data_IF_360534649275
#
_entry.id   IF_360534649275
#
_cell.length_a   1.000
_cell.length_b   1.000
_cell.length_c   1.000
_cell.angle_alpha   90.00
_cell.angle_beta   90.00
_cell.angle_gamma   90.00
#
_symmetry.space_group_name_H-M   'P 1'
#
loop_
_entity.id
_entity.type
_entity.pdbx_description
1 polymer ?
#
# COMPACT_ATOMS: atom_id res chain seq x y z
N UNK A 1 -1.59 7.02 -15.29
CA UNK A 1 -1.95 6.32 -14.16
C UNK A 1 -1.15 5.05 -13.80
N UNK A 2 -2.04 4.69 -12.71
CA UNK A 2 -0.96 3.51 -12.17
C UNK A 2 -1.20 2.17 -12.47
N UNK A 3 -1.01 1.48 -12.99
CA UNK A 3 -1.04 -0.16 -13.18
C UNK A 3 -0.43 -1.13 -12.05
N UNK A 4 -1.07 -2.49 -12.23
CA UNK A 4 -0.43 -3.58 -11.71
C UNK A 4 0.30 -3.83 -11.42
N UNK A 5 1.23 -3.52 -12.34
CA UNK A 5 2.41 -4.17 -13.29
C UNK A 5 3.88 -3.44 -12.64
N UNK A 6 3.45 -2.03 -12.39
CA UNK A 6 4.55 -1.29 -11.40
C UNK A 6 4.74 -1.80 -10.45
N UNK A 7 4.08 -2.22 -9.81
CA UNK A 7 4.00 -2.54 -8.33
C UNK A 7 3.90 -4.36 -7.99
N UNK A 8 5.19 -4.18 -7.19
CA UNK A 8 6.11 -5.71 -6.89
C UNK A 8 5.84 -6.10 -6.06
N UNK A 9 5.69 -7.62 -5.42
CA UNK A 9 5.88 -8.28 -3.96
C UNK A 9 7.11 -7.37 -3.37
N UNK A 10 6.75 -7.35 -2.16
CA UNK A 10 8.15 -6.82 -0.73
C UNK A 10 8.08 -5.48 -1.15
N UNK A 11 7.31 -4.47 -2.10
CA UNK A 11 7.84 -2.86 -2.37
C UNK A 11 7.14 -2.27 -0.87
N UNK A 12 7.62 -1.27 -0.45
CA UNK A 12 7.09 -0.75 0.84
C UNK A 12 6.21 0.10 0.43
N UNK A 13 4.96 0.31 1.30
CA UNK A 13 4.13 1.20 0.79
C UNK A 13 4.43 2.69 1.59
N UNK A 14 4.19 3.89 1.88
CA UNK A 14 4.50 5.15 2.20
C UNK A 14 3.40 5.77 1.91
N UNK A 15 2.64 6.36 2.71
CA UNK A 15 1.86 7.50 2.72
C UNK A 15 2.68 9.05 2.21
N UNK A 16 1.50 9.67 1.78
CA UNK A 16 2.17 11.00 1.34
C UNK A 16 3.44 11.59 2.19
N UNK A 17 3.12 11.70 4.09
CA UNK A 17 4.28 12.06 4.23
C UNK A 17 5.42 11.25 4.74
N UNK A 18 5.89 10.29 3.86
CA UNK A 18 6.80 9.53 3.54
C UNK A 18 6.96 8.68 4.83
N UNK A 19 6.06 8.51 5.43
CA UNK A 19 5.60 7.54 6.49
C UNK A 19 5.54 5.81 6.09
N UNK A 20 5.81 5.49 6.67
CA UNK A 20 5.90 3.46 6.71
C UNK A 20 4.42 3.16 6.61
N UNK A 21 3.56 2.41 5.53
CA UNK A 21 2.15 1.95 5.59
C UNK A 21 2.43 0.69 5.64
N UNK A 22 2.97 -0.40 4.87
CA UNK A 22 2.99 -1.68 5.16
C UNK A 22 3.66 -2.08 3.75
N UNK A 23 3.83 -3.05 3.59
CA UNK A 23 4.55 -3.94 2.23
C UNK A 23 3.73 -4.57 1.25
N UNK A 24 3.92 -4.77 0.01
CA UNK A 24 3.10 -5.21 -0.53
C UNK A 24 3.30 -7.01 -0.90
N UNK A 25 1.87 -7.73 -0.46
CA UNK A 25 1.67 -9.21 -0.63
C UNK A 25 1.55 -9.39 -1.94
N UNK A 26 0.51 -8.75 -2.65
CA UNK A 26 0.07 -8.33 -3.95
C UNK A 26 -1.18 -7.55 -4.47
N UNK A 27 -0.81 -7.52 -5.63
CA UNK A 27 -1.82 -6.74 -6.32
C UNK A 27 -3.44 -7.66 -6.96
N UNK A 28 -4.70 -7.69 -6.51
CA UNK A 28 -5.68 -7.84 -7.17
C UNK A 28 -6.83 -7.82 -7.52
N UNK A 29 -7.47 -7.23 -8.34
CA UNK A 29 -9.09 -6.89 -8.15
C UNK A 29 -9.45 -5.64 -8.10
N UNK A 30 -8.16 -4.74 -8.47
CA UNK A 30 -8.16 -3.52 -8.13
C UNK A 30 -7.82 -3.07 -6.78
N UNK A 31 -7.13 -4.02 -6.15
CA UNK A 31 -6.69 -3.85 -4.58
C UNK A 31 -5.27 -4.16 -4.24
N UNK A 32 -4.77 -3.50 -3.30
CA UNK A 32 -3.36 -3.84 -2.73
C UNK A 32 -3.53 -4.66 -1.24
N UNK A 33 -3.07 -5.75 -1.96
CA UNK A 33 -3.02 -6.52 -0.15
C UNK A 33 -1.59 -6.59 0.50
N UNK A 34 -1.55 -6.07 2.07
CA UNK A 34 -0.56 -6.00 2.73
C UNK A 34 -0.02 -7.10 3.07
N UNK A 35 0.99 -7.23 3.40
CA UNK A 35 1.80 -8.54 4.21
C UNK A 35 1.10 -8.54 5.70
N UNK A 36 1.15 -9.86 6.45
CA UNK A 36 0.66 -10.08 7.60
C UNK A 36 2.44 -9.99 8.77
N UNK A 37 3.29 -10.08 8.13
CA UNK A 37 4.44 -10.28 9.19
C UNK A 37 5.04 -8.77 9.24
N UNK A 38 4.29 -7.53 8.21
CA UNK A 38 4.74 -6.15 8.66
C UNK A 38 3.26 -5.24 9.36
N UNK A 39 2.24 -6.28 9.14
CA UNK A 39 1.31 -5.68 9.89
C UNK A 39 0.91 -5.04 11.64
N UNK A 40 0.76 -4.44 11.89
CA UNK A 40 0.79 -3.98 13.36
C UNK A 40 0.04 -5.16 13.53
N UNK A 41 -1.09 -5.62 13.88
CA UNK A 41 -2.12 -6.67 14.19
C UNK A 41 -1.75 -7.94 13.41
N UNK A 42 -1.16 -8.43 12.81
CA UNK A 42 -0.96 -9.53 11.98
C UNK A 42 -1.49 -10.10 11.08
N UNK A 43 -2.41 -9.26 11.14
CA UNK A 43 -3.39 -9.25 9.70
C UNK A 43 -3.21 -8.69 8.27
N UNK A 44 -3.72 -9.16 6.84
CA UNK A 44 -3.44 -8.83 5.94
C UNK A 44 -4.84 -7.67 5.57
N UNK A 45 -4.08 -6.11 5.62
CA UNK A 45 -4.83 -5.46 4.60
C UNK A 45 -4.89 -4.85 3.38
N UNK A 46 -6.30 -4.68 2.94
CA UNK A 46 -5.83 -3.74 1.86
C UNK A 46 -6.32 -2.60 1.93
N UNK A 47 -5.68 -2.03 0.33
CA UNK A 47 -5.85 -0.32 0.11
C UNK A 47 -6.35 -0.84 -1.23
N UNK A 48 -7.20 0.22 -2.00
CA UNK A 48 -7.31 0.70 -2.96
C UNK A 48 -6.08 0.81 -3.99
N UNK A 49 -6.27 0.39 -5.31
CA UNK A 49 -5.07 0.56 -6.15
C UNK A 49 -5.35 2.27 -6.52
N UNK A 50 -6.50 2.82 -6.54
CA UNK A 50 -6.59 4.37 -6.83
C UNK A 50 -6.30 5.29 -5.73
N UNK A 51 -5.66 4.42 -4.78
CA UNK A 51 -4.91 5.51 -3.37
C UNK A 51 -3.86 5.51 -3.76
N UNK A 52 -2.90 4.83 -5.14
CA UNK A 52 -1.76 5.06 -5.02
C UNK A 52 -1.77 6.02 -6.31
N UNK A 53 -0.89 7.20 -5.48
CA UNK A 53 -0.09 8.40 -6.60
C UNK A 53 0.92 8.03 -7.38
N UNK A 54 1.98 7.67 -6.96
CA UNK A 54 3.46 7.48 -8.22
C UNK A 54 4.08 5.98 -7.49
N UNK A 55 4.71 5.14 -8.26
CA UNK A 55 5.66 4.42 -8.02
C UNK A 55 7.34 4.77 -8.57
N UNK A 56 7.93 4.07 -7.37
CA UNK A 56 8.84 4.09 -7.79
C UNK A 56 9.99 2.96 -7.44
N UNK A 57 10.86 2.86 -6.16
CA UNK A 57 10.90 1.88 -5.57
C UNK A 57 10.13 1.87 -4.12
N UNK A 58 9.03 2.73 -3.99
CA UNK A 58 8.34 2.17 -3.10
C UNK A 58 6.93 2.60 -3.76
N UNK A 59 6.22 2.37 -3.27
CA UNK A 59 4.44 2.69 -3.37
C UNK A 59 4.20 3.75 -2.65
N UNK A 60 3.88 4.90 -3.12
CA UNK A 60 3.37 5.98 -2.77
C UNK A 60 2.02 6.58 -2.77
N UNK A 61 1.31 6.63 -1.52
CA UNK A 61 -0.30 6.73 -1.30
C UNK A 61 -0.65 8.30 -1.27
N UNK A 62 -1.49 8.71 -1.69
CA UNK A 62 -2.27 10.19 -2.17
C UNK A 62 -3.01 10.61 -0.76
N UNK A 63 -2.46 10.09 0.34
CA UNK A 63 -3.03 10.77 1.37
C UNK A 63 -2.01 10.38 2.52
N UNK A 64 -1.89 10.62 3.58
CA UNK A 64 -1.03 10.82 4.78
C UNK A 64 -0.90 8.95 5.52
N UNK A 65 0.37 8.41 6.11
CA UNK A 65 -0.01 6.94 6.47
C UNK A 65 -0.94 6.69 7.61
N UNK A 66 -1.21 8.05 8.64
CA UNK A 66 -2.32 7.82 9.12
C UNK A 66 -3.93 7.52 8.81
N UNK A 67 -3.74 8.29 8.20
CA UNK A 67 -5.39 8.44 6.91
C UNK A 67 -5.19 7.13 6.34
N UNK A 68 -4.53 6.98 5.87
CA UNK A 68 -4.39 5.21 4.43
C UNK A 68 -5.01 4.23 6.25
N UNK A 69 -4.09 4.12 7.04
CA UNK A 69 -4.23 3.03 7.95
C UNK A 69 -5.64 2.78 8.66
N UNK A 70 -6.32 4.37 8.87
CA UNK A 70 -7.52 4.80 9.63
C UNK A 70 -8.63 3.63 8.21
N UNK A 71 -8.26 3.98 6.93
CA UNK A 71 -9.15 3.58 5.88
C UNK A 71 -8.95 2.51 5.44
N UNK A 72 -7.82 1.59 5.86
CA UNK A 72 -7.85 0.52 4.88
C UNK A 72 -8.81 -0.90 5.83
N UNK A 73 -9.09 -1.98 5.14
CA UNK A 73 -9.81 -3.11 5.76
C UNK A 73 -9.06 -4.38 6.00
#
# INVERSE_FOLDING_TARGET
>A
MITPEQIREHMEVVGNDGLHVGVIDRVEAGEIRLTKNDSPDGLHHFLPLANVEYVDDRVHLNRSSIRAMAEWR
#
